data_IF_474737197166
#
_entry.id   IF_474737197166
#
_cell.length_a   1.000
_cell.length_b   1.000
_cell.length_c   1.000
_cell.angle_alpha   90.00
_cell.angle_beta   90.00
_cell.angle_gamma   90.00
#
_symmetry.space_group_name_H-M   'P 1'
#
loop_
_entity.id
_entity.type
_entity.pdbx_description
1 polymer ?
#
# COMPACT_ATOMS: atom_id res chain seq x y z
N UNK A 1 -14.29 -17.00 4.32
CA UNK A 1 -15.54 -15.53 4.34
C UNK A 1 -15.09 -14.29 3.55
N UNK A 2 -13.64 -14.70 3.32
CA UNK A 2 -13.58 -13.32 2.74
C UNK A 2 -13.63 -13.05 1.21
N UNK A 3 -13.23 -14.39 0.67
CA UNK A 3 -13.41 -14.36 -0.59
C UNK A 3 -15.20 -14.17 -1.23
N UNK A 4 -15.72 -14.11 -0.98
CA UNK A 4 -17.38 -14.37 -0.92
C UNK A 4 -17.46 -12.66 -1.02
N UNK A 5 -17.24 -12.22 0.14
CA UNK A 5 -17.69 -10.80 0.46
C UNK A 5 -16.78 -9.85 -0.69
N UNK A 6 -15.60 -9.91 -1.26
CA UNK A 6 -14.77 -9.63 -2.44
C UNK A 6 -15.40 -9.33 -3.48
N UNK A 7 -16.49 -10.85 -4.04
CA UNK A 7 -17.21 -11.31 -5.13
C UNK A 7 -18.25 -10.01 -5.24
N UNK A 8 -18.63 -10.25 -4.21
CA UNK A 8 -20.41 -9.67 -3.89
C UNK A 8 -20.24 -7.91 -4.15
N UNK A 9 -18.43 -7.14 -3.60
CA UNK A 9 -18.14 -6.33 -3.24
C UNK A 9 -17.63 -6.12 -4.93
N UNK A 10 -17.42 -6.74 -6.05
CA UNK A 10 -17.12 -6.78 -7.60
C UNK A 10 -18.18 -6.60 -8.38
N UNK A 11 -19.44 -7.26 -7.53
CA UNK A 11 -20.78 -7.64 -8.10
C UNK A 11 -21.20 -6.12 -8.45
N UNK A 12 -20.95 -5.84 -6.88
CA UNK A 12 -21.52 -4.26 -6.91
C UNK A 12 -21.18 -3.42 -7.62
N UNK A 13 -19.99 -3.14 -7.81
CA UNK A 13 -18.82 -2.63 -8.63
C UNK A 13 -19.08 -2.41 -10.19
N UNK A 14 -19.77 -3.49 -10.60
CA UNK A 14 -19.83 -3.76 -11.84
C UNK A 14 -21.25 -3.77 -12.56
N UNK A 15 -22.09 -3.74 -11.53
CA UNK A 15 -23.90 -3.11 -11.81
C UNK A 15 -23.36 -2.07 -12.98
N UNK A 16 -24.43 -2.22 -13.64
CA UNK A 16 -24.76 -1.29 -15.15
C UNK A 16 -25.50 0.23 -14.26
N UNK A 17 -24.72 1.39 -14.74
CA UNK A 17 -25.22 2.76 -13.74
C UNK A 17 -24.66 2.58 -12.25
N UNK A 18 -23.67 1.62 -12.09
CA UNK A 18 -23.37 1.64 -10.58
C UNK A 18 -22.27 3.42 -10.60
N UNK A 19 -22.64 4.07 -9.48
CA UNK A 19 -21.79 5.66 -9.23
C UNK A 19 -20.58 5.32 -9.16
N UNK A 20 -20.30 6.63 -9.71
CA UNK A 20 -18.31 6.88 -9.53
C UNK A 20 -18.11 6.43 -7.38
N UNK A 21 -19.15 6.78 -6.95
CA UNK A 21 -19.32 6.87 -5.27
C UNK A 21 -18.99 5.53 -5.13
N UNK A 22 -20.19 5.06 -5.25
CA UNK A 22 -20.25 3.67 -5.33
C UNK A 22 -18.90 2.71 -5.42
N UNK A 23 -18.32 2.69 -6.45
CA UNK A 23 -16.70 2.07 -7.73
C UNK A 23 -15.98 2.46 -6.37
N UNK A 24 -15.99 3.71 -5.19
CA UNK A 24 -14.62 4.24 -4.82
C UNK A 24 -14.84 3.43 -3.64
N UNK A 25 -16.22 3.31 -3.05
CA UNK A 25 -16.44 2.68 -1.70
C UNK A 25 -16.40 1.56 -1.67
N UNK A 26 -16.58 0.62 -2.54
CA UNK A 26 -16.35 -0.68 -2.92
C UNK A 26 -14.78 -1.12 -3.25
N UNK A 27 -14.17 0.00 -3.92
CA UNK A 27 -12.59 -0.57 -4.29
C UNK A 27 -12.14 -0.19 -2.42
N UNK A 28 -12.14 0.85 -2.32
CA UNK A 28 -11.82 0.58 -0.73
C UNK A 28 -12.07 -0.15 0.30
N UNK A 29 -13.19 -0.32 -0.07
CA UNK A 29 -13.69 -2.00 0.79
C UNK A 29 -12.57 -3.25 0.83
N UNK A 30 -12.78 -3.14 -0.89
CA UNK A 30 -11.67 -4.22 -1.17
C UNK A 30 -10.09 -4.08 -0.92
N UNK A 31 -9.39 -2.92 -1.07
CA UNK A 31 -8.05 -3.22 -0.56
C UNK A 31 -8.04 -3.27 0.89
N UNK A 32 -9.26 -2.41 1.72
CA UNK A 32 -9.10 -3.37 3.47
C UNK A 32 -9.31 -4.63 3.62
N UNK A 33 -10.05 -5.13 2.95
CA UNK A 33 -10.20 -6.75 3.51
C UNK A 33 -8.89 -7.43 2.73
N UNK A 34 -7.85 -6.84 1.59
CA UNK A 34 -7.10 -7.59 1.47
C UNK A 34 -5.73 -7.20 1.85
N UNK A 35 -5.71 -5.77 2.59
CA UNK A 35 -4.32 -5.62 3.01
C UNK A 35 -4.76 -6.27 4.82
N UNK A 36 -5.74 -6.60 5.11
CA UNK A 36 -5.61 -7.81 6.54
C UNK A 36 -5.29 -8.58 6.17
N UNK A 37 -5.85 -9.76 5.23
CA UNK A 37 -5.76 -10.56 4.77
C UNK A 37 -3.96 -10.82 4.51
N UNK A 38 -3.34 -10.04 3.71
CA UNK A 38 -1.83 -9.84 3.59
C UNK A 38 -1.25 -9.46 5.03
N UNK A 39 -1.21 -8.98 6.33
CA UNK A 39 -1.41 -8.84 7.03
C UNK A 39 -1.30 -10.04 8.00
N UNK A 40 -2.03 -11.08 7.86
CA UNK A 40 -2.45 -11.65 8.65
C UNK A 40 -1.60 -13.25 8.17
N UNK A 41 -1.13 -12.88 7.03
CA UNK A 41 -0.20 -14.15 5.73
C UNK A 41 1.48 -13.38 7.26
N UNK A 42 1.41 -12.07 7.16
CA UNK A 42 2.98 -11.48 7.46
C UNK A 42 3.08 -11.86 9.02
N UNK A 43 2.25 -11.85 9.59
CA UNK A 43 2.31 -12.27 10.99
C UNK A 43 2.49 -13.58 11.12
N UNK A 44 1.33 -14.39 10.39
CA UNK A 44 1.91 -15.89 10.35
C UNK A 44 2.82 -16.18 9.78
N UNK A 45 4.08 -15.42 8.85
CA UNK A 45 5.17 -16.46 8.90
C UNK A 45 6.48 -15.45 9.60
N UNK A 46 5.80 -14.40 9.90
CA UNK A 46 6.78 -13.92 11.37
C UNK A 46 6.96 -14.89 12.41
N UNK A 47 5.56 -15.53 12.65
CA UNK A 47 5.62 -16.42 13.56
C UNK A 47 6.65 -17.61 13.64
N UNK A 48 6.64 -18.07 12.44
CA UNK A 48 7.35 -19.39 12.21
C UNK A 48 9.09 -18.78 12.22
N UNK A 49 9.28 -17.83 11.54
CA UNK A 49 10.61 -16.95 11.79
C UNK A 49 10.99 -16.92 12.81
N UNK A 50 10.28 -15.98 14.03
CA UNK A 50 10.46 -16.24 15.14
C UNK A 50 11.00 -17.58 16.54
N UNK A 51 10.16 -18.70 15.95
CA UNK A 51 10.44 -19.97 16.23
C UNK A 51 11.79 -20.44 15.49
N UNK A 52 12.19 -19.94 14.37
CA UNK A 52 13.65 -20.13 13.81
C UNK A 52 14.63 -19.23 14.44
N UNK A 53 14.82 -18.11 14.82
CA UNK A 53 15.04 -17.08 16.05
C UNK A 53 15.47 -17.67 17.10
N UNK A 54 14.60 -18.51 18.00
CA UNK A 54 14.81 -18.85 18.87
C UNK A 54 15.80 -20.21 18.90
N UNK A 55 16.16 -21.13 18.28
CA UNK A 55 16.67 -21.95 18.11
C UNK A 55 17.82 -21.57 17.80
N UNK A 56 18.50 -20.45 17.27
CA UNK A 56 20.04 -20.39 16.86
C UNK A 56 20.74 -20.25 18.20
N UNK A 57 20.36 -20.36 19.07
CA UNK A 57 20.83 -20.38 20.67
C UNK A 57 21.84 -21.81 20.65
N UNK A 58 21.41 -22.84 20.07
CA UNK A 58 21.38 -24.02 19.93
C UNK A 58 22.29 -24.52 18.69
N UNK A 59 23.17 -23.60 18.12
CA UNK A 59 23.74 -23.56 16.42
C UNK A 59 24.96 -24.41 17.19
N UNK A 60 26.01 -25.72 16.50
CA UNK A 60 25.51 -25.75 15.45
C UNK A 60 24.01 -26.91 15.07
N UNK A 61 23.61 -27.70 15.73
CA UNK A 61 23.07 -28.59 15.72
C UNK A 61 21.55 -28.12 15.66
N UNK A 62 21.16 -27.19 15.57
CA UNK A 62 19.80 -26.41 15.00
C UNK A 62 19.55 -26.42 13.66
N UNK A 63 21.10 -26.13 12.55
CA UNK A 63 20.81 -25.38 11.39
C UNK A 63 20.00 -26.03 10.58
N UNK A 64 20.36 -27.37 10.78
CA UNK A 64 18.88 -27.99 9.30
C UNK A 64 18.00 -27.31 9.95
N UNK A 65 17.11 -27.74 11.06
CA UNK A 65 15.89 -27.21 12.11
C UNK A 65 15.93 -25.59 11.46
N UNK A 66 16.37 -25.03 11.65
CA UNK A 66 16.67 -23.48 11.33
C UNK A 66 16.18 -23.23 9.88
N UNK A 67 17.12 -23.74 8.73
CA UNK A 67 16.92 -23.47 7.13
C UNK A 67 15.18 -24.17 6.92
N UNK A 68 14.77 -25.03 7.78
CA UNK A 68 13.65 -25.83 7.05
C UNK A 68 12.68 -24.95 7.66
N UNK A 69 12.62 -24.44 9.22
CA UNK A 69 11.48 -23.61 9.11
C UNK A 69 11.32 -21.75 8.64
N UNK A 70 12.71 -21.40 8.15
CA UNK A 70 12.78 -20.36 7.08
C UNK A 70 12.04 -20.72 5.95
N UNK A 71 12.31 -21.70 5.67
CA UNK A 71 11.84 -22.00 4.25
C UNK A 71 10.49 -22.68 4.07
N UNK A 72 9.52 -23.21 5.15
CA UNK A 72 8.77 -22.84 5.54
C UNK A 72 7.64 -21.77 5.67
N UNK A 73 8.36 -20.89 6.70
CA UNK A 73 7.65 -19.26 6.49
C UNK A 73 7.76 -18.71 5.28
N UNK A 74 8.96 -19.18 4.17
CA UNK A 74 8.87 -18.28 2.86
C UNK A 74 7.94 -19.04 2.23
N UNK A 75 7.43 -20.35 2.01
CA UNK A 75 6.42 -21.24 0.98
C UNK A 75 4.93 -20.44 1.51
N UNK A 76 4.65 -20.21 2.68
CA UNK A 76 3.85 -19.99 3.76
C UNK A 76 2.80 -19.51 2.79
N UNK A 77 1.66 -19.54 2.26
CA UNK A 77 0.82 -18.92 1.46
C UNK A 77 1.10 -18.29 0.60
N UNK A 78 2.61 -18.58 -0.15
CA UNK A 78 3.17 -17.90 -1.29
C UNK A 78 2.65 -17.19 -2.34
N UNK A 79 1.31 -18.04 -3.14
CA UNK A 79 0.51 -18.35 -4.02
C UNK A 79 -0.32 -16.93 -3.49
N UNK A 80 -1.32 -16.93 -2.72
CA UNK A 80 -2.45 -16.32 -2.04
C UNK A 80 -1.60 -14.65 -1.73
N UNK A 81 -0.46 -14.68 -1.36
CA UNK A 81 0.57 -13.48 -0.92
C UNK A 81 0.63 -12.98 -2.11
N UNK A 82 1.32 -13.72 -3.22
CA UNK A 82 1.03 -12.85 -4.77
C UNK A 82 -0.14 -12.50 -5.13
N UNK A 83 -0.53 -13.29 -4.98
CA UNK A 83 -2.29 -12.88 -5.77
C UNK A 83 -3.00 -11.71 -5.29
N UNK A 84 -3.20 -11.42 -3.53
CA UNK A 84 -3.14 -10.20 -3.15
C UNK A 84 -2.48 -9.74 -3.52
N UNK A 85 -0.99 -9.02 -3.63
CA UNK A 85 -0.45 -7.97 -3.96
C UNK A 85 -0.68 -7.71 -5.38
N UNK A 86 -0.43 -8.77 -6.88
CA UNK A 86 -0.76 -8.59 -7.58
C UNK A 86 -2.10 -7.84 -8.27
N UNK A 87 -3.71 -8.20 -7.51
CA UNK A 87 -4.52 -7.27 -7.42
C UNK A 87 -4.33 -5.83 -6.51
N UNK A 88 -4.19 -5.75 -5.44
CA UNK A 88 -3.89 -4.35 -5.02
C UNK A 88 -3.12 -3.69 -6.10
N UNK A 89 -2.14 -4.43 -6.36
CA UNK A 89 -1.00 -2.96 -7.60
C UNK A 89 -1.91 -3.14 -8.43
N UNK A 90 -2.60 -3.49 -9.02
CA UNK A 90 -3.81 -3.19 -10.11
C UNK A 90 -5.05 -1.87 -9.65
N UNK A 91 -5.54 -2.48 -8.65
CA UNK A 91 -6.20 -0.99 -8.16
C UNK A 91 -5.41 0.04 -7.87
N UNK A 92 -3.91 -0.04 -7.29
CA UNK A 92 -3.32 1.15 -6.84
C UNK A 92 -2.56 1.86 -8.38
N UNK A 93 -2.53 0.82 -9.51
CA UNK A 93 -1.90 1.94 -10.65
C UNK A 93 -3.28 2.19 -11.35
N UNK A 94 -4.70 1.85 -11.25
CA UNK A 94 -6.00 2.35 -11.88
C UNK A 94 -6.31 3.32 -11.47
N UNK A 95 -5.60 3.81 -9.73
CA UNK A 95 -5.83 5.02 -9.20
C UNK A 95 -5.35 5.93 -9.28
N UNK A 96 -4.13 5.47 -9.60
CA UNK A 96 -2.67 6.27 -9.82
C UNK A 96 -2.66 7.30 -10.98
N UNK A 97 -3.37 6.05 -12.25
CA UNK A 97 -3.53 6.82 -13.48
C UNK A 97 -5.05 7.51 -13.83
N UNK A 98 -5.81 7.40 -12.70
CA UNK A 98 -6.91 8.08 -12.52
C UNK A 98 -8.12 7.03 -14.05
N UNK A 99 -7.57 6.58 -14.42
CA UNK A 99 -8.04 5.19 -15.30
C UNK A 99 -9.53 4.94 -15.44
N UNK A 100 -10.30 5.66 -14.16
CA UNK A 100 -11.93 5.69 -14.30
C UNK A 100 -12.11 6.90 -14.53
N UNK A 101 -11.87 7.73 -14.56
CA UNK A 101 -12.09 9.16 -14.27
C UNK A 101 -13.07 9.76 -13.14
N UNK A 102 -12.11 9.30 -11.95
CA UNK A 102 -12.48 9.55 -10.98
C UNK A 102 -12.76 10.79 -10.13
N UNK A 103 -11.61 11.69 -10.26
CA UNK A 103 -11.37 12.65 -9.51
C UNK A 103 -12.32 13.86 -10.57
N UNK A 104 -12.33 13.83 -11.79
CA UNK A 104 -13.34 15.02 -12.49
C UNK A 104 -14.46 14.28 -12.40
N UNK A 105 -14.98 12.88 -12.38
CA UNK A 105 -16.15 12.25 -11.46
C UNK A 105 -16.97 12.59 -10.53
N UNK A 106 -16.15 12.71 -9.48
CA UNK A 106 -16.64 12.78 -7.98
C UNK A 106 -16.05 13.94 -7.69
N UNK A 107 -15.65 15.28 -7.93
CA UNK A 107 -15.24 16.36 -7.75
C UNK A 107 -14.12 16.16 -5.60
N UNK A 108 -13.50 17.52 -5.62
CA UNK A 108 -13.12 17.29 -4.90
C UNK A 108 -13.91 17.22 -3.23
N UNK A 109 -14.78 18.03 -2.92
CA UNK A 109 -15.79 17.07 -1.74
C UNK A 109 -16.04 16.21 -1.88
N UNK A 110 -16.32 15.92 -2.58
CA UNK A 110 -17.16 14.26 -2.62
C UNK A 110 -16.01 13.02 -2.14
N UNK A 111 -14.87 13.39 -2.87
CA UNK A 111 -13.63 12.47 -2.47
C UNK A 111 -12.99 12.81 -1.09
N UNK A 112 -13.40 14.23 -0.94
CA UNK A 112 -12.90 13.98 0.48
C UNK A 112 -13.91 13.16 1.57
N UNK A 113 -15.15 13.36 1.48
CA UNK A 113 -16.12 12.99 1.46
C UNK A 113 -15.75 11.06 1.93
N UNK A 114 -15.79 10.92 1.08
CA UNK A 114 -15.87 9.43 0.52
C UNK A 114 -14.01 8.90 1.45
N UNK A 115 -13.36 9.43 1.29
CA UNK A 115 -11.92 8.84 1.59
C UNK A 115 -11.79 9.32 3.37
N UNK A 116 -13.31 9.88 4.07
CA UNK A 116 -12.85 10.14 5.16
C UNK A 116 -11.69 11.24 5.87
N UNK A 117 -11.20 12.55 4.84
CA UNK A 117 -10.48 12.99 5.33
C UNK A 117 -11.35 14.20 6.24
N UNK A 118 -10.54 14.12 7.01
CA UNK A 118 -10.96 15.46 8.67
C UNK A 118 -10.98 16.86 7.82
N UNK A 119 -11.92 17.58 8.46
CA UNK A 119 -12.17 19.25 7.91
C UNK A 119 -10.72 20.36 8.01
N UNK A 120 -9.65 19.91 8.52
CA UNK A 120 -8.23 20.53 9.14
C UNK A 120 -7.54 20.48 7.41
N UNK A 121 -7.54 18.77 7.44
CA UNK A 121 -6.58 18.64 6.35
C UNK A 121 -7.60 18.78 4.46
N UNK A 122 -8.35 18.70 5.04
CA UNK A 122 -9.49 19.13 3.55
C UNK A 122 -9.49 20.31 3.90
N UNK A 123 -9.14 21.67 4.35
CA UNK A 123 -8.98 22.56 4.12
C UNK A 123 -7.66 22.92 3.67
N UNK A 124 -6.60 22.31 4.28
CA UNK A 124 -5.17 22.23 3.86
C UNK A 124 -4.91 21.74 2.43
N UNK A 125 -5.73 20.76 1.56
CA UNK A 125 -5.48 20.19 0.60
C UNK A 125 -6.11 21.29 -0.17
N UNK A 126 -7.40 21.71 0.10
CA UNK A 126 -7.93 23.03 -0.51
C UNK A 126 -6.84 24.14 -0.74
N UNK A 127 -6.35 24.12 -0.22
CA UNK A 127 -5.32 25.78 -0.05
C UNK A 127 -4.10 25.40 -1.26
N UNK A 128 -3.84 24.16 -0.87
CA UNK A 128 -2.14 23.62 -1.58
C UNK A 128 -2.83 22.99 -2.83
N UNK A 129 -4.06 22.83 -3.42
CA UNK A 129 -4.21 22.82 -4.75
C UNK A 129 -4.34 20.95 -5.33
N UNK A 130 -4.58 20.78 -4.11
CA UNK A 130 -4.51 18.38 -4.29
C UNK A 130 -5.96 18.30 -4.29
N UNK A 131 -6.04 18.41 -5.86
CA UNK A 131 -7.49 17.87 -6.19
C UNK A 131 -8.10 16.79 -6.84
N UNK A 132 -7.08 15.58 -6.65
CA UNK A 132 -6.77 14.50 -7.17
C UNK A 132 -7.08 13.34 -6.05
N UNK A 133 -7.28 12.33 -6.52
CA UNK A 133 -7.24 11.01 -5.84
C UNK A 133 -6.02 10.16 -5.41
N UNK A 134 -4.98 10.61 -6.26
CA UNK A 134 -3.84 9.99 -6.27
C UNK A 134 -3.15 11.17 -4.95
N UNK A 135 -3.57 12.65 -5.08
CA UNK A 135 -2.64 13.47 -3.89
C UNK A 135 -3.26 13.43 -2.62
N UNK A 136 -4.22 13.02 -2.82
CA UNK A 136 -4.77 12.65 -1.48
C UNK A 136 -4.79 11.67 -0.93
N UNK A 137 -5.03 9.92 -1.37
CA UNK A 137 -5.27 8.88 -0.78
C UNK A 137 -3.22 8.73 -0.86
N UNK A 138 -2.45 8.63 -1.71
CA UNK A 138 -0.87 8.53 -1.84
C UNK A 138 0.00 9.58 -1.69
N UNK A 139 -0.21 10.81 -2.46
CA UNK A 139 1.29 11.49 -2.29
C UNK A 139 0.63 12.31 -0.94
N UNK A 140 0.14 12.80 -0.20
CA UNK A 140 -0.30 13.54 1.19
C UNK A 140 -0.55 12.47 2.14
N UNK A 141 -1.33 11.03 1.60
CA UNK A 141 -2.03 9.80 2.57
C UNK A 141 -2.78 10.17 3.55
N UNK A 142 -3.62 11.47 3.20
CA UNK A 142 -5.06 12.02 3.49
C UNK A 142 -6.04 10.71 4.14
N UNK A 143 -6.28 9.51 3.36
CA UNK A 143 -6.91 8.51 3.40
C UNK A 143 -7.38 8.28 4.84
N UNK A 144 -8.71 8.28 5.75
CA UNK A 144 -9.00 7.75 6.81
C UNK A 144 -8.36 8.89 7.95
N UNK A 145 -7.83 9.83 7.89
CA UNK A 145 -6.78 10.90 8.73
C UNK A 145 -8.38 11.21 9.86
N UNK A 146 -9.58 11.55 9.74
CA UNK A 146 -10.22 11.61 11.27
C UNK A 146 -10.27 10.33 11.96
N UNK A 147 -9.94 9.26 11.38
CA UNK A 147 -9.89 8.14 12.33
C UNK A 147 -7.85 7.87 12.56
N UNK A 148 -7.52 8.59 11.96
CA UNK A 148 -6.04 8.24 11.97
C UNK A 148 -5.07 9.59 12.38
N UNK A 149 -5.63 10.53 13.09
CA UNK A 149 -4.97 11.77 13.30
C UNK A 149 -3.71 11.23 14.62
N UNK A 150 -2.37 11.16 14.05
CA UNK A 150 -1.67 11.39 15.50
C UNK A 150 -0.79 9.81 14.89
N UNK A 151 -1.11 9.19 14.12
CA UNK A 151 -0.21 8.16 13.62
C UNK A 151 1.44 8.26 13.10
N UNK A 152 2.31 7.75 13.39
CA UNK A 152 3.96 7.70 12.87
C UNK A 152 3.72 7.32 11.06
N UNK A 153 2.50 6.46 10.90
CA UNK A 153 2.47 5.55 10.10
C UNK A 153 1.35 5.47 8.80
N UNK A 154 1.18 5.72 7.86
CA UNK A 154 0.00 5.50 6.99
C UNK A 154 0.11 4.13 6.20
N UNK A 155 -1.06 3.73 6.81
CA UNK A 155 -1.84 1.84 6.38
C UNK A 155 -3.22 2.10 6.03
N UNK A 156 -3.34 3.33 5.35
CA UNK A 156 -4.74 3.42 4.66
C UNK A 156 -4.81 2.62 3.30
N UNK A 157 -6.11 1.82 3.12
CA UNK A 157 -6.18 0.79 2.53
C UNK A 157 -5.90 1.16 0.72
N UNK A 158 -6.15 2.38 0.47
CA UNK A 158 -5.62 3.04 -0.88
C UNK A 158 -4.23 3.40 -0.86
N UNK A 159 -4.29 3.79 0.08
CA UNK A 159 -2.47 3.96 0.22
C UNK A 159 -1.38 2.76 -0.08
N UNK A 160 -2.01 1.97 0.71
CA UNK A 160 -1.21 0.88 0.56
C UNK A 160 -1.26 -0.48 -0.58
N UNK A 161 -2.75 0.33 -1.62
CA UNK A 161 -2.55 -0.54 -2.98
C UNK A 161 -1.58 0.63 -4.30
N UNK A 162 -1.39 1.85 -3.92
CA UNK A 162 -0.55 3.10 -4.76
C UNK A 162 0.83 2.57 -4.27
N UNK A 163 1.26 2.19 -3.14
CA UNK A 163 2.40 1.67 -2.38
C UNK A 163 2.83 0.85 -3.49
N UNK A 164 2.42 -0.43 -3.30
CA UNK A 164 2.14 -1.57 -4.19
C UNK A 164 2.59 -1.85 -5.52
N UNK A 165 1.79 -0.61 -6.27
CA UNK A 165 1.57 -0.08 -7.07
C UNK A 165 3.20 0.58 -7.80
N UNK A 166 3.68 1.17 -6.90
CA UNK A 166 4.33 2.02 -6.80
C UNK A 166 5.65 1.24 -7.17
N UNK A 167 6.14 0.63 -5.91
CA UNK A 167 6.89 -0.40 -5.52
C UNK A 167 7.27 -1.71 -6.64
N UNK A 168 5.61 -2.05 -7.26
CA UNK A 168 6.07 -2.77 -8.33
C UNK A 168 6.27 -2.58 -10.05
N UNK A 169 6.12 -1.11 -9.85
CA UNK A 169 6.31 -0.11 -11.05
C UNK A 169 8.14 -0.27 -11.13
N UNK A 170 8.67 0.28 -9.91
CA UNK A 170 10.14 0.20 -9.62
C UNK A 170 10.79 -1.05 -10.15
N UNK A 171 10.39 -2.39 -9.38
CA UNK A 171 10.92 -3.62 -9.84
C UNK A 171 10.78 -3.58 -11.24
N UNK A 172 10.02 -3.20 -12.06
CA UNK A 172 9.43 -3.84 -13.18
C UNK A 172 10.23 -3.25 -14.10
N UNK A 173 10.38 -1.72 -14.30
CA UNK A 173 10.77 -1.13 -15.13
C UNK A 173 12.12 -0.81 -15.32
N UNK A 174 12.47 -1.21 -16.42
CA UNK A 174 14.20 -1.12 -16.71
C UNK A 174 15.03 -0.15 -16.26
N UNK A 175 16.28 -0.41 -15.52
CA UNK A 175 16.50 0.79 -15.14
C UNK A 175 16.90 2.14 -15.70
N UNK A 176 17.10 2.14 -17.21
CA UNK A 176 17.37 2.90 -17.75
C UNK A 176 16.31 4.13 -18.05
N UNK A 177 14.85 3.56 -17.74
CA UNK A 177 13.83 4.51 -17.96
C UNK A 177 13.22 4.97 -16.40
N UNK A 178 13.89 4.22 -15.39
CA UNK A 178 13.59 5.09 -14.23
C UNK A 178 13.84 6.58 -13.95
N UNK A 179 13.23 7.32 -13.54
CA UNK A 179 13.30 8.32 -13.40
C UNK A 179 14.27 8.40 -12.35
N UNK A 180 15.77 9.68 -12.54
CA UNK A 180 16.68 9.97 -11.34
C UNK A 180 15.93 10.25 -10.40
N UNK A 181 15.61 10.02 -9.23
CA UNK A 181 14.75 10.87 -8.31
C UNK A 181 15.51 11.86 -7.38
N UNK A 182 16.88 12.32 -7.69
CA UNK A 182 17.47 13.17 -7.29
C UNK A 182 18.26 13.90 -8.57
N UNK A 183 17.23 14.41 -9.61
CA UNK A 183 17.90 15.07 -10.19
C UNK A 183 16.77 16.68 -9.97
N UNK A 184 17.53 17.80 -10.49
CA UNK A 184 16.82 19.10 -10.08
C UNK A 184 15.69 19.14 -10.47
N UNK A 185 14.58 19.31 -9.27
CA UNK A 185 13.22 19.37 -9.62
C UNK A 185 12.47 18.02 -8.98
N UNK A 186 13.57 16.95 -8.73
CA UNK A 186 12.95 15.66 -8.87
C UNK A 186 12.64 15.37 -6.97
N UNK A 187 11.90 14.66 -6.78
CA UNK A 187 11.37 14.14 -5.24
C UNK A 187 11.76 14.42 -4.29
N UNK A 188 13.47 13.40 -3.88
CA UNK A 188 14.10 13.77 -3.36
C UNK A 188 15.00 15.08 -3.11
N UNK A 189 15.13 15.65 -4.42
CA UNK A 189 16.27 16.77 -4.43
C UNK A 189 17.90 16.78 -4.67
N UNK A 190 19.00 17.65 -4.80
CA UNK A 190 20.03 16.74 -4.63
C UNK A 190 20.43 15.58 -3.70
N UNK A 191 21.11 14.49 -4.19
CA UNK A 191 21.51 13.83 -2.66
C UNK A 191 22.28 14.50 -2.48
N UNK A 192 22.09 13.82 -0.88
CA UNK A 192 23.01 14.28 0.22
C UNK A 192 24.31 13.46 0.23
N UNK A 193 25.41 14.63 0.61
CA UNK A 193 26.99 14.00 0.53
C UNK A 193 26.56 12.95 1.55
N UNK A 194 27.19 12.18 1.29
CA UNK A 194 27.15 10.89 2.31
C UNK A 194 27.76 11.46 3.46
N UNK A 195 27.56 11.42 4.43
CA UNK A 195 27.95 12.04 6.15
C UNK A 195 28.93 10.78 7.03
N UNK A 196 30.39 11.09 6.26
CA UNK A 196 31.61 10.45 6.46
C UNK A 196 31.98 10.23 7.93
N UNK A 197 30.87 9.65 8.88
CA UNK A 197 31.46 9.14 10.24
C UNK A 197 32.35 8.10 10.25
N UNK A 198 33.70 8.95 11.16
CA UNK A 198 34.57 7.54 11.56
C UNK A 198 33.49 7.27 12.58
N UNK A 199 33.57 5.54 12.50
CA UNK A 199 33.28 4.81 13.39
C UNK A 199 34.26 4.21 13.92
N UNK A 200 34.72 4.56 15.41
CA UNK A 200 35.63 4.43 16.28
C UNK A 200 35.77 5.28 17.21
N UNK A 201 35.45 5.04 18.68
CA UNK A 201 35.87 3.92 19.59
C UNK A 201 34.97 3.62 20.16
#
# INVERSE_FOLDING_TARGET
MSTSLVIALVDIALKPGASMSTRLITTRRTCRVFSKRLDAIREERRAMRRKASKLRQYLPFTASTIAQIEQQADDHRRVEREDLRTVLAGIGRSLVMDTEGMDKGLGFDRMCDLLSINTVEREAARNDGLDTLTDLAFAYALEDSAARRGQEWNGAPLFNACQLATMSFIRECPERLLPDPYAPGALFGPKLRPALRLVGE
#
